data_IF_850773539955
#
_entry.id   IF_850773539955
#
_cell.length_a   1.000
_cell.length_b   1.000
_cell.length_c   1.000
_cell.angle_alpha   90.00
_cell.angle_beta   90.00
_cell.angle_gamma   90.00
#
_symmetry.space_group_name_H-M   'P 1'
#
loop_
_entity.id
_entity.type
_entity.pdbx_description
1 polymer ?
#
# COMPACT_ATOMS: atom_id res chain seq x y z
N UNK A 1 -16.59 11.32 -10.70
CA UNK A 1 -16.29 10.96 -9.76
C UNK A 1 -15.14 9.74 -9.92
N UNK A 2 -14.10 10.20 -9.23
CA UNK A 2 -13.17 8.95 -9.39
C UNK A 2 -13.15 7.72 -8.71
N UNK A 3 -13.41 7.10 -9.34
CA UNK A 3 -13.94 5.56 -8.88
C UNK A 3 -12.53 4.55 -8.18
N UNK A 4 -12.71 4.99 -6.84
CA UNK A 4 -11.49 4.71 -6.22
C UNK A 4 -11.42 3.36 -5.80
N UNK A 5 -11.29 2.28 -6.50
CA UNK A 5 -11.16 0.73 -6.55
C UNK A 5 -10.20 0.82 -5.58
N UNK A 6 -10.13 0.24 -4.12
CA UNK A 6 -8.88 -0.24 -3.62
C UNK A 6 -8.12 -1.31 -3.71
N UNK A 7 -6.69 -1.75 -3.49
CA UNK A 7 -5.86 -2.75 -4.43
C UNK A 7 -6.30 -3.67 -3.09
N UNK A 8 -7.36 -4.91 -2.68
CA UNK A 8 -6.52 -5.64 -1.57
C UNK A 8 -7.05 -7.08 -1.54
N UNK A 9 -5.77 -7.16 -1.14
CA UNK A 9 -6.29 -9.00 -1.38
C UNK A 9 -7.20 -9.65 -1.09
N UNK A 10 -7.43 -10.89 -1.50
CA UNK A 10 -8.53 -11.78 -1.25
C UNK A 10 -8.20 -12.44 0.28
N UNK A 11 -6.90 -12.66 0.35
CA UNK A 11 -6.81 -13.65 1.69
C UNK A 11 -5.47 -12.54 2.20
N UNK A 12 -5.12 -12.13 3.50
CA UNK A 12 -4.01 -12.01 4.46
C UNK A 12 -3.98 -13.55 4.83
N UNK A 13 -2.01 -13.43 4.86
CA UNK A 13 -1.22 -14.63 4.89
C UNK A 13 -0.45 -13.85 6.07
N UNK A 14 0.45 -14.99 7.17
CA UNK A 14 1.06 -14.45 8.58
C UNK A 14 2.58 -15.07 7.69
N UNK A 15 3.43 -14.48 8.79
CA UNK A 15 4.93 -15.33 8.47
C UNK A 15 5.14 -16.36 8.17
N UNK A 16 4.24 -17.22 8.78
CA UNK A 16 4.27 -18.88 8.72
C UNK A 16 3.58 -19.55 7.34
N UNK A 17 3.35 -18.31 6.43
CA UNK A 17 2.04 -18.89 5.48
C UNK A 17 0.84 -19.16 5.64
N UNK A 18 0.60 -19.44 7.29
CA UNK A 18 -1.23 -19.27 7.46
C UNK A 18 -2.04 -18.20 6.61
N UNK A 19 -3.04 -18.74 6.84
CA UNK A 19 -3.80 -17.54 6.41
C UNK A 19 -4.32 -17.10 8.30
N UNK A 20 -4.56 -15.49 7.72
CA UNK A 20 -5.14 -14.88 8.65
C UNK A 20 -6.70 -14.70 8.70
N UNK A 21 -7.04 -15.23 9.68
CA UNK A 21 -8.53 -15.17 9.94
C UNK A 21 -9.25 -14.36 10.98
N UNK A 22 -8.47 -14.03 11.92
CA UNK A 22 -8.77 -13.17 13.11
C UNK A 22 -9.67 -12.00 12.01
N UNK A 23 -10.48 -11.21 12.20
CA UNK A 23 -11.43 -10.49 11.64
C UNK A 23 -11.14 -8.86 11.49
N UNK A 24 -10.56 -8.96 12.79
CA UNK A 24 -9.59 -7.74 13.06
C UNK A 24 -8.86 -7.27 12.91
N UNK A 25 -8.30 -8.31 12.66
CA UNK A 25 -6.64 -8.55 12.24
C UNK A 25 -6.75 -7.81 10.57
N UNK A 26 -7.57 -8.55 10.11
CA UNK A 26 -7.73 -8.35 8.79
C UNK A 26 -8.58 -6.79 7.98
N UNK A 27 -9.62 -6.38 8.60
CA UNK A 27 -10.29 -4.82 9.16
C UNK A 27 -9.04 -4.07 9.04
N UNK A 28 -7.80 -3.65 9.94
CA UNK A 28 -6.98 -3.10 10.30
C UNK A 28 -5.80 -2.87 9.06
N UNK A 29 -5.73 -4.38 8.47
CA UNK A 29 -4.90 -4.34 7.25
C UNK A 29 -5.61 -3.86 6.30
N UNK A 30 -6.27 -4.20 6.16
CA UNK A 30 -7.41 -3.36 4.60
C UNK A 30 -7.27 -1.64 4.68
N UNK A 31 -7.71 -1.45 6.26
CA UNK A 31 -7.84 -0.06 6.89
C UNK A 31 -6.25 0.56 6.21
N UNK A 32 -5.14 -0.22 6.53
CA UNK A 32 -3.82 0.71 6.52
C UNK A 32 -3.23 1.11 4.91
N UNK A 33 -4.28 -0.23 4.08
CA UNK A 33 -3.44 -0.25 2.20
C UNK A 33 -4.61 1.17 2.02
N UNK A 34 -5.98 0.95 2.37
CA UNK A 34 -7.11 2.01 1.78
C UNK A 34 -6.30 3.46 2.25
N UNK A 35 -5.45 3.72 3.45
CA UNK A 35 -4.96 4.88 3.72
C UNK A 35 -3.69 4.94 3.02
N UNK A 36 -2.86 4.05 2.46
CA UNK A 36 -1.58 4.44 2.23
C UNK A 36 -2.33 4.78 1.03
N UNK A 37 -3.09 4.05 -0.34
CA UNK A 37 -3.24 4.23 -1.54
C UNK A 37 -4.22 5.96 -1.32
N UNK A 38 -4.76 6.14 -0.56
CA UNK A 38 -5.50 7.29 -0.50
C UNK A 38 -4.09 8.34 -0.79
N UNK A 39 -3.24 8.29 0.21
CA UNK A 39 -2.31 9.32 0.41
C UNK A 39 -1.48 8.97 -1.02
N UNK A 40 -1.09 8.16 -1.58
CA UNK A 40 -0.22 7.71 -2.83
C UNK A 40 -0.94 8.11 -3.91
N UNK A 41 -2.22 8.58 -3.80
CA UNK A 41 -3.16 9.04 -4.93
C UNK A 41 -2.88 10.97 -4.50
N UNK A 42 -2.63 11.32 -3.43
CA UNK A 42 -2.91 12.75 -2.76
C UNK A 42 -1.62 13.06 -3.59
N UNK A 43 -0.08 12.98 -3.42
CA UNK A 43 1.25 12.84 -3.75
C UNK A 43 1.06 12.77 -5.08
N UNK A 44 0.70 11.86 -5.54
CA UNK A 44 0.55 11.15 -7.24
C UNK A 44 -0.03 13.17 -7.91
N UNK A 45 -1.30 13.62 -7.10
CA UNK A 45 -1.76 14.86 -8.01
C UNK A 45 -0.92 15.81 -7.49
N UNK A 46 -0.16 15.99 -6.72
CA UNK A 46 0.59 17.16 -6.10
C UNK A 46 1.84 17.21 -7.42
N UNK A 47 2.08 15.92 -7.34
CA UNK A 47 3.28 15.76 -8.30
C UNK A 47 3.23 16.50 -9.84
N UNK A 48 1.59 15.79 -10.02
CA UNK A 48 1.09 16.00 -11.74
C UNK A 48 0.95 17.58 -11.76
N UNK A 49 0.64 18.06 -10.77
CA UNK A 49 0.10 19.64 -10.65
C UNK A 49 1.42 20.40 -10.37
N UNK A 50 2.80 19.90 -9.73
CA UNK A 50 4.24 20.37 -10.51
C UNK A 50 4.18 20.51 -11.76
N UNK A 51 4.15 19.49 -12.86
CA UNK A 51 4.34 19.03 -13.67
C UNK A 51 5.98 18.21 -13.71
N UNK A 52 5.55 17.40 -13.15
CA UNK A 52 6.37 16.05 -13.18
C UNK A 52 5.90 15.35 -14.26
N UNK A 53 6.55 14.07 -14.72
CA UNK A 53 6.19 12.87 -15.94
C UNK A 53 5.25 12.13 -14.74
N UNK A 54 4.20 11.76 -15.08
CA UNK A 54 3.44 10.96 -14.52
C UNK A 54 3.76 9.24 -14.35
N UNK A 55 4.90 8.85 -15.48
CA UNK A 55 4.81 7.27 -15.48
C UNK A 55 6.19 7.50 -14.63
N UNK A 56 7.42 8.55 -14.63
CA UNK A 56 8.42 8.28 -13.86
C UNK A 56 8.18 8.34 -11.83
N UNK A 57 7.28 9.63 -12.19
CA UNK A 57 7.19 9.36 -10.57
C UNK A 57 6.53 7.97 -10.17
N UNK A 58 5.48 7.10 -11.02
CA UNK A 58 4.78 6.27 -10.43
C UNK A 58 5.79 4.96 -10.07
N UNK A 59 6.69 5.09 -11.18
CA UNK A 59 7.67 3.98 -11.16
C UNK A 59 8.66 4.13 -9.73
N UNK A 60 8.79 5.73 -9.28
CA UNK A 60 9.65 6.13 -8.52
C UNK A 60 9.21 6.06 -7.22
N UNK A 61 7.71 6.17 -6.91
CA UNK A 61 6.68 5.53 -5.58
C UNK A 61 6.67 3.93 -5.70
N UNK A 62 6.85 3.03 -6.82
CA UNK A 62 7.13 1.83 -6.42
C UNK A 62 8.62 1.00 -6.49
N UNK A 63 9.64 1.87 -6.42
CA UNK A 63 11.11 1.75 -6.01
C UNK A 63 11.18 2.35 -4.46
N UNK A 64 10.56 3.17 -4.21
CA UNK A 64 10.10 3.08 -2.64
C UNK A 64 9.51 2.46 -2.10
N UNK A 65 8.52 1.71 -2.31
CA UNK A 65 7.67 0.86 -2.03
C UNK A 65 8.79 -0.64 -1.76
N UNK A 66 9.11 -0.85 -2.74
CA UNK A 66 9.97 -2.14 -3.04
C UNK A 66 11.24 -2.09 -2.28
N UNK A 67 12.18 -0.78 -1.54
CA UNK A 67 12.94 -0.75 -0.93
C UNK A 67 12.95 -0.29 0.51
N UNK A 68 11.21 -0.43 0.85
CA UNK A 68 10.96 -0.02 2.44
C UNK A 68 11.54 -1.29 2.92
N UNK A 69 11.67 -1.05 4.36
CA UNK A 69 12.40 -1.85 5.64
C UNK A 69 11.52 -2.28 6.10
N UNK A 70 11.54 -3.17 7.04
CA UNK A 70 10.85 -3.28 8.73
C UNK A 70 12.06 -3.87 9.24
N UNK A 71 11.94 -3.48 10.93
CA UNK A 71 12.45 -3.23 11.83
C UNK A 71 12.15 -4.14 12.89
N UNK A 72 11.09 -5.14 12.72
CA UNK A 72 10.49 -6.11 13.14
C UNK A 72 11.50 -7.30 12.53
N UNK A 73 11.97 -7.98 13.78
CA UNK A 73 12.81 -9.44 13.16
C UNK A 73 11.20 -10.69 13.54
N UNK A 74 11.66 -11.41 11.74
CA UNK A 74 10.09 -12.52 11.57
C UNK A 74 10.36 -12.91 12.86
N UNK A 75 9.05 -13.17 13.27
CA UNK A 75 9.13 -13.87 14.65
C UNK A 75 9.40 -14.98 14.13
N UNK A 76 10.43 -16.00 14.50
CA UNK A 76 10.82 -17.60 14.01
C UNK A 76 9.57 -18.33 15.50
#
# INVERSE_FOLDING_TARGET
>A
MKNNSFVLPKHWHSSDKGRISCKEKIKVLNENIQEFQTMANDILDEAILMGADKEQFLETMKQVVLSTNSSLKSAK
#
